data_IF_912186820867
#
_entry.id   IF_912186820867
#
_cell.length_a   1.000
_cell.length_b   1.000
_cell.length_c   1.000
_cell.angle_alpha   90.00
_cell.angle_beta   90.00
_cell.angle_gamma   90.00
#
_symmetry.space_group_name_H-M   'P 1'
#
loop_
_entity.id
_entity.type
_entity.pdbx_description
1 polymer ?
#
# COMPACT_ATOMS: atom_id res chain seq x y z
N UNK A 1 -9.30 -9.61 -10.68
CA UNK A 1 -10.23 -8.31 -10.08
C UNK A 1 -9.93 -7.33 -8.65
N UNK A 2 -10.41 -6.36 -9.60
CA UNK A 2 -9.91 -5.52 -8.61
C UNK A 2 -11.50 -4.17 -7.93
N UNK A 3 -11.04 -3.17 -7.07
CA UNK A 3 -12.26 -2.52 -7.02
C UNK A 3 -11.74 -1.17 -7.89
N UNK A 4 -12.69 -0.76 -8.21
CA UNK A 4 -13.08 0.45 -9.09
C UNK A 4 -12.37 1.54 -8.43
N UNK A 5 -12.87 1.79 -7.14
CA UNK A 5 -11.62 2.85 -6.33
C UNK A 5 -10.78 2.24 -5.58
N UNK A 6 -9.90 1.64 -6.33
CA UNK A 6 -8.20 1.34 -5.45
C UNK A 6 -7.20 2.03 -5.98
N UNK A 7 -5.92 1.92 -5.43
CA UNK A 7 -4.91 2.55 -5.95
C UNK A 7 -4.41 1.64 -7.34
N UNK A 8 -4.22 2.44 -8.02
CA UNK A 8 -4.18 2.86 -9.75
C UNK A 8 -2.78 1.57 -10.24
N UNK A 9 -2.13 1.46 -9.45
CA UNK A 9 -0.41 0.80 -9.74
C UNK A 9 -0.86 -0.57 -9.90
N UNK A 10 -1.69 -0.81 -9.02
CA UNK A 10 -2.47 -2.89 -8.91
C UNK A 10 -2.68 -2.98 -10.80
N UNK A 11 -3.50 -1.91 -11.36
CA UNK A 11 -3.53 -2.07 -13.08
C UNK A 11 -2.55 -2.29 -13.70
N UNK A 12 -1.32 -1.29 -13.24
CA UNK A 12 -0.34 -1.57 -14.24
C UNK A 12 0.34 -2.49 -14.19
N UNK A 13 0.61 -3.16 -12.18
CA UNK A 13 1.13 -4.49 -12.43
C UNK A 13 0.66 -5.78 -13.41
N UNK A 14 -0.61 -5.65 -13.08
CA UNK A 14 -1.50 -6.53 -13.82
C UNK A 14 -1.14 -7.01 -14.97
N UNK A 15 -1.59 -5.77 -16.06
CA UNK A 15 -1.11 -5.11 -17.10
C UNK A 15 0.35 -5.70 -17.69
N UNK A 16 1.40 -5.66 -16.55
CA UNK A 16 2.43 -5.57 -16.42
C UNK A 16 2.87 -7.15 -16.77
N UNK A 17 2.14 -8.31 -16.13
CA UNK A 17 2.12 -9.37 -16.27
C UNK A 17 1.28 -9.82 -16.46
N UNK A 18 1.44 -9.41 -18.01
CA UNK A 18 0.17 -9.82 -18.71
C UNK A 18 -1.22 -10.51 -18.40
N UNK A 19 -1.69 -9.86 -17.36
CA UNK A 19 -3.05 -10.32 -17.01
C UNK A 19 -3.88 -9.08 -17.48
N UNK A 20 -4.98 -9.35 -17.55
CA UNK A 20 -6.40 -8.41 -17.96
C UNK A 20 -7.12 -7.70 -16.39
N UNK A 21 -7.26 -6.81 -16.14
CA UNK A 21 -7.82 -6.45 -15.12
C UNK A 21 -9.24 -6.35 -15.54
N UNK A 22 -9.93 -6.44 -14.21
CA UNK A 22 -11.35 -6.39 -14.68
C UNK A 22 -11.36 -5.42 -13.33
N UNK A 23 -12.62 -4.39 -13.30
CA UNK A 23 -12.91 -3.43 -12.76
C UNK A 23 -14.00 -4.14 -12.01
N UNK A 24 -14.57 -3.82 -10.74
CA UNK A 24 -15.71 -3.83 -9.89
C UNK A 24 -16.65 -3.03 -8.81
N UNK A 25 -17.32 -2.38 -9.36
CA UNK A 25 -17.92 -1.39 -8.96
C UNK A 25 -18.20 -1.13 -7.20
N UNK A 26 -17.69 -0.42 -6.43
CA UNK A 26 -18.18 -0.07 -4.91
C UNK A 26 -19.10 -0.27 -3.95
N UNK A 27 -19.27 -0.42 -3.05
CA UNK A 27 -20.79 -0.74 -2.65
C UNK A 27 -20.81 0.42 -2.11
N UNK A 28 -21.93 1.76 -1.93
CA UNK A 28 -22.67 2.80 -1.54
C UNK A 28 -21.95 3.62 -0.05
N UNK A 29 -22.16 2.68 0.87
CA UNK A 29 -21.68 2.62 2.30
C UNK A 29 -20.47 3.36 2.96
N UNK A 30 -19.54 2.49 2.59
CA UNK A 30 -17.96 2.47 3.08
C UNK A 30 -17.18 2.43 1.69
N UNK A 31 -17.69 2.27 0.58
CA UNK A 31 -16.85 2.36 -0.95
C UNK A 31 -15.65 1.66 -1.33
N UNK A 32 -16.10 0.16 -0.41
CA UNK A 32 -15.37 -1.11 -0.60
C UNK A 32 -16.12 -1.69 -2.03
N UNK A 33 -15.45 -3.01 -2.11
CA UNK A 33 -15.45 -4.24 -2.76
C UNK A 33 -16.94 -4.53 -2.99
N UNK A 34 -17.80 -4.29 -4.11
CA UNK A 34 -19.44 -4.93 -3.43
C UNK A 34 -19.50 -6.27 -4.13
N UNK A 35 -19.82 -7.00 -3.01
CA UNK A 35 -19.73 -8.69 -3.34
C UNK A 35 -20.86 -9.17 -4.09
N UNK A 36 -21.58 -8.21 -4.43
CA UNK A 36 -22.87 -8.42 -5.42
C UNK A 36 -22.27 -8.69 -6.75
N UNK A 37 -21.59 -6.95 -7.09
CA UNK A 37 -20.89 -7.25 -8.43
C UNK A 37 -19.97 -8.11 -8.63
N UNK A 38 -18.77 -8.00 -7.47
CA UNK A 38 -17.58 -9.40 -7.34
C UNK A 38 -18.61 -10.76 -8.23
N UNK A 39 -19.61 -11.19 -7.66
CA UNK A 39 -20.03 -12.48 -8.17
C UNK A 39 -20.33 -12.77 -9.33
N UNK A 40 -21.17 -11.88 -10.09
CA UNK A 40 -20.93 -11.41 -11.26
C UNK A 40 -19.68 -11.64 -11.99
N UNK A 41 -18.64 -10.68 -11.72
CA UNK A 41 -17.62 -10.74 -12.34
C UNK A 41 -16.80 -11.76 -12.79
N UNK A 42 -16.45 -12.81 -11.93
CA UNK A 42 -15.88 -13.75 -11.43
C UNK A 42 -16.29 -14.86 -12.77
N UNK A 43 -15.14 -15.24 -13.47
CA UNK A 43 -14.90 -16.17 -14.30
C UNK A 43 -14.15 -17.53 -14.14
N UNK A 44 -14.14 -18.48 -14.87
CA UNK A 44 -12.89 -19.10 -15.14
C UNK A 44 -11.49 -18.65 -15.20
N UNK A 45 -11.70 -17.59 -15.69
CA UNK A 45 -10.65 -16.55 -16.13
C UNK A 45 -9.74 -15.95 -14.96
N UNK A 46 -10.58 -16.01 -13.62
CA UNK A 46 -9.92 -15.20 -12.43
C UNK A 46 -9.10 -16.28 -12.37
N UNK A 47 -7.90 -15.11 -12.13
CA UNK A 47 -6.67 -15.87 -11.22
C UNK A 47 -6.63 -14.77 -10.11
N UNK A 48 -7.04 -14.35 -9.82
CA UNK A 48 -7.33 -13.17 -8.29
C UNK A 48 -7.73 -12.47 -8.06
N UNK A 49 -8.73 -12.01 -6.95
CA UNK A 49 -9.34 -10.81 -6.28
C UNK A 49 -8.29 -9.98 -5.64
N UNK A 50 -8.71 -8.48 -5.32
CA UNK A 50 -7.53 -7.88 -4.86
C UNK A 50 -8.51 -7.23 -4.02
N UNK A 51 -8.62 -7.04 -2.22
CA UNK A 51 -9.63 -6.62 -2.13
C UNK A 51 -8.98 -5.85 -1.44
N UNK A 52 -9.16 -4.33 -1.31
CA UNK A 52 -8.67 -2.50 -0.87
C UNK A 52 -9.57 -2.24 0.30
N UNK A 53 -9.06 -2.68 1.71
CA UNK A 53 -9.94 -2.16 3.16
C UNK A 53 -9.77 -0.57 2.85
N UNK A 54 -10.56 0.38 1.90
CA UNK A 54 -10.40 1.76 1.56
C UNK A 54 -10.84 2.69 3.31
N UNK A 55 -9.82 3.93 2.92
CA UNK A 55 -9.75 4.53 4.65
C UNK A 55 -9.95 4.02 5.90
N UNK A 56 -9.12 2.61 5.65
CA UNK A 56 -9.22 2.07 7.07
C UNK A 56 -10.50 1.19 7.41
N UNK A 57 -11.65 1.39 6.67
CA UNK A 57 -12.68 0.51 6.74
C UNK A 57 -12.82 -0.97 5.97
N UNK A 58 -13.60 -1.63 6.75
CA UNK A 58 -12.66 -3.27 6.35
C UNK A 58 -13.73 -3.49 5.06
N UNK A 59 -13.53 -4.30 4.26
CA UNK A 59 -14.64 -4.87 3.39
C UNK A 59 -15.09 -5.79 3.81
N UNK A 60 -16.04 -6.34 3.16
CA UNK A 60 -17.50 -7.76 3.56
C UNK A 60 -16.43 -8.97 3.54
N UNK A 61 -15.61 -9.07 4.30
CA UNK A 61 -14.10 -10.56 4.06
C UNK A 61 -15.07 -12.06 4.32
N UNK A 62 -16.26 -12.03 5.15
CA UNK A 62 -16.88 -12.91 5.48
C UNK A 62 -17.66 -13.71 3.70
N UNK A 63 -18.21 -12.60 2.88
CA UNK A 63 -18.95 -12.91 1.76
C UNK A 63 -17.99 -12.88 0.75
N UNK A 64 -16.97 -12.17 0.85
CA UNK A 64 -15.84 -11.97 -0.53
C UNK A 64 -15.06 -13.41 -0.31
N UNK A 65 -14.46 -13.25 1.02
CA UNK A 65 -14.24 -14.99 0.82
C UNK A 65 -14.89 -15.98 0.63
N UNK A 66 -16.03 -16.22 1.21
CA UNK A 66 -17.10 -17.04 0.60
C UNK A 66 -17.75 -17.70 -1.02
N UNK A 67 -17.43 -16.34 -1.85
CA UNK A 67 -17.77 -16.03 -3.12
C UNK A 67 -16.27 -16.35 -3.83
N UNK A 68 -15.30 -16.22 -3.39
CA UNK A 68 -13.49 -16.94 -3.59
C UNK A 68 -13.59 -18.44 -3.09
N UNK A 69 -13.75 -18.44 -2.42
CA UNK A 69 -13.90 -19.98 -2.07
C UNK A 69 -14.30 -21.14 -3.31
N UNK A 70 -15.56 -20.19 -3.01
CA UNK A 70 -16.47 -21.37 -3.90
C UNK A 70 -16.20 -21.53 -5.54
N UNK A 71 -15.04 -20.62 -6.11
CA UNK A 71 -14.55 -20.57 -7.47
C UNK A 71 -12.98 -20.56 -7.35
N UNK A 72 -12.58 -21.17 -6.34
CA UNK A 72 -10.93 -21.48 -5.69
C UNK A 72 -10.44 -20.56 -6.49
N UNK A 73 -10.59 -19.34 -6.33
CA UNK A 73 -9.63 -17.83 -6.91
C UNK A 73 -9.26 -17.38 -5.37
N UNK A 74 -7.64 -17.20 -5.57
CA UNK A 74 -7.15 -16.58 -3.73
C UNK A 74 -7.33 -14.62 -3.99
N UNK A 75 -7.59 -14.59 -2.82
CA UNK A 75 -7.93 -13.24 -2.22
C UNK A 75 -6.45 -12.57 -1.93
N UNK A 76 -5.93 -11.47 -2.35
CA UNK A 76 -5.04 -10.52 -2.30
C UNK A 76 -5.68 -9.30 -1.24
N UNK A 77 -5.86 -9.12 0.24
CA UNK A 77 -5.88 -7.85 0.98
C UNK A 77 -5.14 -7.26 0.98
N UNK A 78 -5.40 -5.76 0.05
CA UNK A 78 -4.59 -4.83 0.66
C UNK A 78 -5.59 -3.52 1.81
N UNK A 79 -4.18 -3.81 2.42
CA UNK A 79 -3.96 -3.13 3.97
C UNK A 79 -3.46 -2.25 4.00
N UNK A 80 -2.86 -1.55 2.91
CA UNK A 80 -2.09 -0.53 2.71
C UNK A 80 -3.34 0.85 3.84
N UNK A 81 -4.09 1.05 4.23
CA UNK A 81 -4.67 1.60 4.88
C UNK A 81 -5.82 1.71 6.10
N UNK A 82 -5.44 0.24 6.20
CA UNK A 82 -6.33 -0.79 7.40
C UNK A 82 -5.25 -1.22 8.84
N UNK A 83 -4.57 -1.09 8.57
CA UNK A 83 -3.51 -1.64 9.91
C UNK A 83 -4.23 -1.14 11.06
N UNK A 84 -4.34 -2.06 11.82
CA UNK A 84 -5.09 -2.36 13.07
C UNK A 84 -6.91 -2.20 12.53
N UNK A 85 -6.93 -2.66 11.51
CA UNK A 85 -8.59 -2.09 11.82
C UNK A 85 -9.14 -4.17 11.39
N UNK A 86 -10.37 -3.73 12.29
CA UNK A 86 -10.92 -5.54 12.23
C UNK A 86 -12.12 -5.64 11.87
N UNK A 87 -12.79 -6.68 11.05
CA UNK A 87 -13.98 -7.15 10.64
C UNK A 87 -14.09 -8.15 11.19
N UNK A 88 -15.25 -8.05 12.13
CA UNK A 88 -15.61 -9.18 12.84
C UNK A 88 -15.03 -9.98 13.77
N UNK A 89 -14.19 -9.13 14.75
CA UNK A 89 -13.11 -9.32 15.85
C UNK A 89 -12.11 -10.15 14.93
N UNK A 90 -11.69 -10.01 13.70
CA UNK A 90 -10.54 -10.51 12.97
C UNK A 90 -9.72 -9.02 12.65
N UNK A 91 -8.28 -9.29 12.43
CA UNK A 91 -7.85 -8.18 11.47
C UNK A 91 -7.71 -8.48 10.51
N UNK A 92 -7.57 -7.34 9.81
CA UNK A 92 -7.69 -6.99 8.25
C UNK A 92 -6.06 -8.11 7.39
N UNK A 93 -6.06 -7.97 6.20
CA UNK A 93 -4.41 -9.17 6.02
C UNK A 93 -4.89 -10.47 6.24
N UNK A 94 -6.02 -11.08 7.38
CA UNK A 94 -5.52 -12.10 7.77
C UNK A 94 -6.57 -13.13 7.15
N UNK A 95 -7.67 -12.32 6.41
CA UNK A 95 -9.06 -13.39 5.77
C UNK A 95 -8.91 -13.98 4.35
N UNK A 96 -7.84 -12.84 3.63
CA UNK A 96 -6.91 -14.02 2.07
C UNK A 96 -6.22 -14.62 2.53
N UNK A 97 -5.86 -15.23 0.90
CA UNK A 97 -4.60 -16.15 0.91
C UNK A 97 -3.00 -15.35 1.73
N UNK A 98 -3.62 -13.62 1.19
CA UNK A 98 -2.08 -12.81 1.59
C UNK A 98 -2.88 -11.40 1.99
N UNK A 99 -2.10 -10.98 2.72
CA UNK A 99 -2.33 -9.67 3.55
C UNK A 99 -0.96 -8.56 2.88
N UNK A 100 -1.47 -7.19 2.46
CA UNK A 100 -0.32 -6.40 2.18
C UNK A 100 -0.36 -5.41 3.32
N UNK A 101 0.50 -4.68 3.48
CA UNK A 101 0.71 -3.68 3.94
C UNK A 101 2.03 -2.73 3.73
N UNK A 102 1.30 -1.35 3.93
CA UNK A 102 2.15 -0.24 3.38
C UNK A 102 3.02 0.22 4.17
N UNK A 103 4.05 0.33 4.43
CA UNK A 103 5.00 1.17 5.24
C UNK A 103 6.08 2.44 4.50
N UNK A 104 5.15 2.96 3.83
CA UNK A 104 5.55 4.27 3.05
C UNK A 104 5.21 5.98 4.15
N UNK A 105 6.01 6.72 3.76
CA UNK A 105 6.11 7.97 4.49
C UNK A 105 4.98 8.49 5.42
N UNK A 106 3.80 7.97 4.91
CA UNK A 106 2.54 9.00 5.04
C UNK A 106 1.21 7.34 5.80
N UNK A 107 2.37 6.13 6.15
CA UNK A 107 2.04 5.27 6.84
C UNK A 107 2.21 5.17 8.47
N UNK A 108 1.23 4.51 9.17
CA UNK A 108 1.59 4.07 10.44
C UNK A 108 1.54 2.52 10.61
N UNK A 109 2.28 1.80 10.98
CA UNK A 109 3.34 2.23 10.92
C UNK A 109 4.89 2.81 9.56
N UNK A 110 5.20 3.26 10.20
CA UNK A 110 6.38 4.00 8.79
C UNK A 110 7.56 3.12 8.79
N UNK A 111 8.38 2.71 7.59
CA UNK A 111 9.80 2.36 7.37
C UNK A 111 10.06 3.66 6.55
N UNK A 112 9.70 4.73 6.12
CA UNK A 112 9.71 5.52 4.53
C UNK A 112 10.09 4.77 3.48
N UNK A 113 9.14 4.12 3.46
CA UNK A 113 9.13 3.21 1.91
C UNK A 113 9.32 1.68 2.58
N UNK A 114 8.91 0.43 1.47
CA UNK A 114 8.88 -0.84 1.76
C UNK A 114 7.05 -1.23 2.00
N UNK A 115 7.03 -2.29 2.77
CA UNK A 115 5.97 -2.45 2.69
C UNK A 115 5.72 -4.35 3.74
N UNK A 116 4.82 -4.69 4.22
CA UNK A 116 4.75 -6.13 4.85
C UNK A 116 4.14 -6.76 4.02
N UNK A 117 4.29 -8.06 3.67
CA UNK A 117 3.32 -8.82 3.11
C UNK A 117 2.93 -10.18 4.43
N UNK A 118 2.45 -10.51 4.54
CA UNK A 118 1.77 -11.61 5.51
C UNK A 118 1.34 -12.94 4.94
N UNK A 119 1.15 -14.48 5.08
CA UNK A 119 0.77 -14.91 4.95
C UNK A 119 0.48 -16.30 5.47
N UNK A 120 -0.32 -17.61 5.72
CA UNK A 120 -0.25 -18.53 6.20
C UNK A 120 0.18 -19.75 5.24
N UNK A 121 0.55 -19.58 4.18
CA UNK A 121 0.94 -20.54 3.15
C UNK A 121 3.11 -20.42 3.19
N UNK A 122 3.03 -21.07 4.12
CA UNK A 122 4.66 -21.05 3.88
C UNK A 122 5.65 -21.29 2.55
N UNK A 123 5.07 -22.27 1.74
CA UNK A 123 5.52 -22.16 -0.22
C UNK A 123 5.58 -20.76 -0.51
N UNK A 124 4.41 -20.25 -0.44
CA UNK A 124 4.16 -18.72 -0.97
C UNK A 124 5.38 -17.82 -0.49
N UNK A 125 5.28 -17.69 0.87
CA UNK A 125 6.13 -16.65 1.91
C UNK A 125 7.76 -17.39 1.64
N UNK A 126 7.62 -18.46 0.97
CA UNK A 126 9.32 -18.99 0.20
C UNK A 126 9.35 -18.23 -0.66
N UNK A 127 8.78 -18.44 -1.80
CA UNK A 127 8.81 -18.17 -3.36
C UNK A 127 8.72 -16.65 -2.78
N UNK A 128 8.19 -15.84 -2.45
CA UNK A 128 8.37 -14.52 -2.49
C UNK A 128 9.21 -13.69 -1.55
N UNK A 129 10.45 -14.82 -1.00
CA UNK A 129 11.63 -14.27 -0.29
C UNK A 129 12.68 -14.41 -1.29
N UNK A 130 12.15 -15.36 -1.78
CA UNK A 130 13.48 -15.62 -2.92
C UNK A 130 13.52 -14.74 -4.21
N UNK A 131 12.31 -14.26 -4.84
CA UNK A 131 11.59 -13.36 -5.68
C UNK A 131 12.31 -12.13 -5.21
N UNK A 132 12.60 -11.82 -3.48
CA UNK A 132 12.56 -10.60 -3.38
C UNK A 132 13.94 -10.37 -3.53
N UNK A 133 14.70 -11.48 -2.68
CA UNK A 133 15.96 -12.10 -2.94
C UNK A 133 16.70 -11.43 -4.49
N UNK A 134 16.06 -12.29 -5.02
CA UNK A 134 16.44 -12.22 -6.73
C UNK A 134 16.89 -11.02 -7.71
N UNK A 135 15.61 -10.38 -6.88
CA UNK A 135 15.45 -8.80 -7.32
C UNK A 135 16.28 -7.37 -6.64
N UNK A 136 17.12 -7.77 -6.15
CA UNK A 136 18.15 -7.41 -4.83
C UNK A 136 18.78 -5.77 -5.43
N UNK A 137 17.83 -4.49 -6.09
CA UNK A 137 18.73 -3.25 -6.29
C UNK A 137 18.83 -2.31 -4.96
N UNK A 138 20.84 -3.26 -4.68
CA UNK A 138 20.77 -2.14 -3.91
C UNK A 138 20.64 -0.61 -3.67
N UNK A 139 20.08 0.16 -3.02
CA UNK A 139 19.75 1.68 -2.73
C UNK A 139 21.68 1.62 -2.69
N UNK A 140 22.24 2.90 -3.91
CA UNK A 140 23.09 3.65 -3.94
C UNK A 140 23.46 4.82 -2.46
N UNK A 141 24.64 4.80 -2.37
CA UNK A 141 24.53 6.24 -0.86
C UNK A 141 23.70 6.70 -1.04
N UNK A 142 23.42 7.65 -2.68
CA UNK A 142 22.69 8.91 -3.03
C UNK A 142 21.40 8.58 -3.03
N UNK A 143 20.69 7.43 -2.70
CA UNK A 143 19.03 6.70 -2.55
C UNK A 143 18.98 6.87 -1.11
N UNK A 144 20.03 6.22 -0.48
CA UNK A 144 19.73 6.19 0.91
C UNK A 144 19.95 7.67 1.49
N UNK A 145 20.62 8.58 1.19
CA UNK A 145 20.55 10.03 1.94
C UNK A 145 19.39 10.66 1.68
N UNK A 146 18.65 10.70 0.27
CA UNK A 146 17.42 10.96 -0.28
C UNK A 146 16.42 10.25 0.47
N UNK A 147 16.25 9.15 0.97
CA UNK A 147 15.04 8.52 2.08
C UNK A 147 15.28 9.38 3.67
N UNK A 148 16.53 9.26 3.88
CA UNK A 148 16.99 10.06 5.13
C UNK A 148 16.16 11.53 5.39
N UNK A 149 16.37 12.37 4.20
CA UNK A 149 16.36 13.21 4.00
C UNK A 149 14.59 13.84 3.91
N UNK A 150 13.93 12.79 2.91
CA UNK A 150 12.50 12.61 2.91
C UNK A 150 12.16 12.40 4.30
N UNK A 151 12.62 11.83 5.16
CA UNK A 151 12.61 11.60 6.67
C UNK A 151 12.76 13.11 7.60
N UNK A 152 13.47 13.34 7.88
CA UNK A 152 13.88 14.65 8.12
C UNK A 152 12.86 15.98 7.71
N UNK A 153 12.87 15.85 6.72
CA UNK A 153 11.61 16.72 5.74
C UNK A 153 10.15 16.49 7.00
N UNK A 154 9.60 15.51 6.57
CA UNK A 154 8.47 14.88 7.15
C UNK A 154 8.57 15.14 8.28
N UNK A 155 9.64 14.70 9.10
CA UNK A 155 9.34 15.16 10.79
C UNK A 155 9.46 16.68 11.23
N UNK A 156 10.04 17.45 10.20
CA UNK A 156 10.18 18.87 10.27
C UNK A 156 8.92 19.51 9.74
N UNK A 157 7.93 18.90 9.24
CA UNK A 157 6.32 18.84 8.74
C UNK A 157 5.47 18.47 9.51
N UNK A 158 5.69 17.96 10.68
CA UNK A 158 5.03 17.38 11.36
C UNK A 158 4.58 18.52 12.79
N UNK A 159 5.83 19.83 12.77
CA UNK A 159 5.28 20.67 13.53
C UNK A 159 4.71 21.88 12.50
N UNK A 160 3.28 22.28 13.19
CA UNK A 160 3.01 23.12 12.58
C UNK A 160 3.40 24.76 12.04
N UNK A 161 4.08 25.09 13.00
CA UNK A 161 5.08 26.31 13.04
C UNK A 161 5.98 26.12 11.50
N UNK A 162 6.79 24.95 11.65
CA UNK A 162 7.80 24.98 10.82
C UNK A 162 7.35 24.66 9.06
N UNK A 163 6.15 23.71 9.31
CA UNK A 163 5.25 23.54 8.13
C UNK A 163 5.01 25.05 7.61
N UNK A 164 4.31 25.77 8.39
CA UNK A 164 3.55 27.37 8.03
C UNK A 164 4.88 28.08 7.77
N UNK A 165 5.95 28.30 8.11
CA UNK A 165 7.25 29.10 7.88
C UNK A 165 8.02 28.76 6.80
N UNK A 166 8.25 27.47 6.53
CA UNK A 166 9.18 26.83 5.30
C UNK A 166 8.54 26.09 4.80
N UNK A 167 7.62 24.81 4.66
CA UNK A 167 7.22 24.51 3.65
C UNK A 167 5.94 24.73 3.35
N UNK A 168 5.36 25.41 3.85
CA UNK A 168 3.95 25.91 3.01
C UNK A 168 4.63 26.76 2.22
N UNK A 169 5.68 28.14 2.49
CA UNK A 169 6.29 28.71 1.38
C UNK A 169 6.88 28.24 0.05
N UNK A 170 7.73 27.28 0.57
CA UNK A 170 8.09 26.65 -0.53
C UNK A 170 7.56 25.67 -1.34
N UNK A 171 6.45 24.64 -0.83
CA UNK A 171 5.77 24.49 -1.96
C UNK A 171 4.42 25.64 -2.52
N UNK A 172 4.67 26.85 -1.68
CA UNK A 172 3.39 27.66 -2.70
C UNK A 172 4.44 28.33 -3.50
N UNK A 173 5.58 28.67 -3.81
CA UNK A 173 6.53 28.85 -4.82
C UNK A 173 6.52 27.92 -5.98
N UNK A 174 7.24 26.67 -5.51
CA UNK A 174 6.88 25.79 -6.66
C UNK A 174 5.37 25.28 -7.82
N UNK A 175 5.05 25.96 -6.90
CA UNK A 175 3.56 25.36 -7.12
C UNK A 175 2.90 26.65 -8.46
N UNK A 176 3.42 27.25 -7.51
CA UNK A 176 3.63 28.91 -8.74
C UNK A 176 4.19 29.12 -10.01
N UNK A 177 5.44 28.43 -9.48
CA UNK A 177 7.02 28.16 -10.65
C UNK A 177 6.52 27.00 -11.46
N UNK A 178 6.89 25.67 -10.95
CA UNK A 178 6.30 24.63 -11.48
C UNK A 178 6.07 23.61 -11.25
N UNK A 179 4.36 23.47 -11.34
CA UNK A 179 3.41 22.91 -10.64
C UNK A 179 3.56 21.16 -10.90
N UNK A 180 4.49 20.94 -12.04
CA UNK A 180 4.67 19.06 -12.36
C UNK A 180 5.97 18.89 -11.51
N UNK A 181 6.72 19.60 -10.94
CA UNK A 181 7.98 19.38 -9.65
C UNK A 181 6.91 19.54 -8.62
N UNK A 182 6.27 19.79 -8.43
CA UNK A 182 5.50 19.82 -7.03
C UNK A 182 4.43 18.05 -7.10
N UNK A 183 3.82 18.49 -8.35
CA UNK A 183 3.25 16.63 -8.32
C UNK A 183 4.21 15.93 -8.34
N UNK A 184 5.28 15.74 -8.86
CA UNK A 184 6.51 14.45 -9.00
C UNK A 184 7.07 14.48 -7.37
N UNK A 185 7.47 15.33 -6.80
CA UNK A 185 7.76 15.62 -5.63
C UNK A 185 6.64 14.45 -4.38
N UNK A 186 5.25 14.96 -4.40
CA UNK A 186 4.24 14.97 -3.78
C UNK A 186 3.84 13.57 -3.87
N UNK A 187 4.15 12.93 -5.39
CA UNK A 187 3.09 11.96 -5.82
C UNK A 187 3.97 11.34 -6.37
N UNK A 188 5.43 11.47 -6.29
CA UNK A 188 6.81 10.18 -7.05
C UNK A 188 6.26 8.64 -6.77
N UNK A 189 6.25 8.06 -7.60
CA UNK A 189 5.86 6.83 -7.62
C UNK A 189 4.15 6.50 -7.97
N UNK A 190 3.56 7.26 -8.04
CA UNK A 190 1.70 7.49 -8.60
C UNK A 190 1.79 7.99 -9.70
N UNK A 191 2.83 8.14 -10.79
CA UNK A 191 2.62 8.86 -12.26
C UNK A 191 2.32 7.06 -13.08
N UNK A 192 1.08 6.72 -13.24
CA UNK A 192 1.03 6.12 -14.45
C UNK A 192 1.12 5.82 -15.94
N UNK A 193 1.85 7.46 -16.15
CA UNK A 193 2.95 7.87 -17.54
C UNK A 193 4.25 7.44 -16.88
N UNK A 194 4.53 7.20 -15.75
CA UNK A 194 5.77 6.80 -15.55
C UNK A 194 6.23 5.10 -16.05
N UNK A 195 6.66 5.61 -17.41
CA UNK A 195 7.16 3.74 -17.46
C UNK A 195 8.69 3.49 -16.95
N UNK A 196 9.27 4.49 -15.89
CA UNK A 196 9.94 3.99 -15.21
C UNK A 196 9.99 3.01 -13.89
N UNK A 197 8.64 2.32 -13.91
CA UNK A 197 8.27 1.13 -12.85
C UNK A 197 8.57 -0.12 -13.58
N UNK A 198 9.83 -0.19 -12.85
CA UNK A 198 10.41 -1.53 -13.20
C UNK A 198 10.81 -2.21 -12.09
N UNK A 199 9.91 -3.18 -11.52
CA UNK A 199 9.70 -4.04 -10.43
C UNK A 199 11.34 -4.22 -9.86
N UNK A 200 12.13 -4.72 -11.11
CA UNK A 200 13.84 -5.08 -10.49
C UNK A 200 14.00 -3.91 -9.86
N UNK A 201 14.31 -2.99 -10.42
CA UNK A 201 14.90 -1.46 -9.94
C UNK A 201 14.58 -1.18 -8.37
N UNK A 202 13.88 -1.92 -7.83
CA UNK A 202 13.45 -1.39 -6.36
C UNK A 202 14.19 -1.27 -5.21
N UNK A 203 14.77 -0.90 -4.64
CA UNK A 203 15.91 -0.44 -3.93
C UNK A 203 15.25 -1.72 -2.58
N UNK A 204 16.36 -2.42 -1.91
CA UNK A 204 15.93 -2.81 -0.62
C UNK A 204 16.09 -2.38 0.09
N UNK A 205 15.12 -2.62 1.40
CA UNK A 205 15.21 -1.55 2.37
C UNK A 205 16.46 -1.84 3.51
N UNK A 206 16.85 -0.28 3.68
CA UNK A 206 18.14 -0.13 4.15
C UNK A 206 17.99 -0.47 5.58
N UNK A 207 19.27 -1.46 6.42
CA UNK A 207 19.55 -1.97 8.06
C UNK A 207 18.15 -0.73 8.91
N UNK A 208 19.04 0.54 8.97
CA UNK A 208 18.19 0.96 9.55
C UNK A 208 16.55 1.43 9.31
N UNK A 209 16.16 1.23 7.89
CA UNK A 209 14.77 1.19 7.44
C UNK A 209 14.03 -0.02 8.52
N UNK A 210 14.90 -1.01 8.73
CA UNK A 210 14.46 -2.40 9.23
C UNK A 210 14.43 -2.12 11.04
N UNK A 211 15.15 -1.46 11.41
CA UNK A 211 15.13 -1.23 12.78
C UNK A 211 14.05 -0.03 13.24
N UNK A 212 14.00 1.02 12.27
CA UNK A 212 13.10 1.60 12.41
C UNK A 212 11.58 1.01 12.36
N UNK A 213 11.69 -0.13 11.67
CA UNK A 213 10.41 -0.51 11.15
C UNK A 213 9.98 -1.70 12.87
N UNK A 214 11.01 -2.11 13.25
CA UNK A 214 10.80 -2.65 14.53
C UNK A 214 10.65 -1.82 15.90
N UNK A 215 10.63 -0.94 15.43
CA UNK A 215 10.25 0.09 17.01
C UNK A 215 9.13 0.89 16.23
N UNK A 216 8.82 0.82 15.16
CA UNK A 216 7.31 1.84 14.61
C UNK A 216 6.32 0.56 14.74
N UNK A 217 6.80 -0.70 14.84
CA UNK A 217 5.85 -1.92 15.22
C UNK A 217 5.63 -2.28 16.62
N UNK A 218 6.08 -2.23 17.22
CA UNK A 218 6.00 -2.33 18.83
C UNK A 218 5.48 -0.97 19.28
N UNK A 219 5.18 0.05 19.01
CA UNK A 219 3.95 1.15 19.40
C UNK A 219 3.28 1.34 18.74
N UNK A 220 2.58 0.70 17.42
CA UNK A 220 1.87 1.08 16.35
C UNK A 220 0.34 0.81 16.88
N UNK A 221 0.26 0.04 17.71
CA UNK A 221 -1.20 0.28 18.28
C UNK A 221 -1.18 1.25 18.87
N UNK A 222 -0.35 1.76 19.90
CA UNK A 222 -0.74 2.84 21.14
C UNK A 222 -0.85 4.14 19.66
N UNK A 223 -0.53 4.29 18.45
CA UNK A 223 0.31 5.15 17.92
C UNK A 223 -1.46 5.25 16.94
N UNK A 224 -2.13 3.91 16.69
CA UNK A 224 -3.47 4.04 16.42
C UNK A 224 -4.45 4.51 17.15
N UNK A 225 -4.78 3.79 18.25
CA UNK A 225 -5.56 4.64 19.89
C UNK A 225 -5.53 5.64 19.81
N UNK A 226 -4.37 6.93 19.64
CA UNK A 226 -3.83 7.78 19.32
C UNK A 226 -4.45 8.82 18.52
N UNK A 227 -4.85 8.24 17.28
CA UNK A 227 -5.49 8.50 16.47
C UNK A 227 -7.10 8.52 16.32
N UNK A 228 -7.53 7.56 16.73
CA UNK A 228 -9.08 6.91 16.55
C UNK A 228 -9.40 8.02 17.98
N UNK A 229 -8.65 8.78 19.15
CA UNK A 229 -8.99 10.03 19.94
C UNK A 229 -9.17 10.76 19.64
N UNK A 230 -8.30 11.80 18.18
CA UNK A 230 -8.31 12.85 18.14
C UNK A 230 -9.47 13.10 16.52
#
# INVERSE_FOLDING_TARGET
IFSALSFPLYLKIALQIGLKPVLVDVEPEHLNLDPNQLRKAITDKTKAIVVTHLFGHPAEMDVITSIANDCDVPVIEDCAQSYDSYYEGRETGTFGWTGLFSCSLMKVPTTLGGGVLITRDTELASKIRKLAEEQRCLTGAMGQVSYHLKGLVSILNSYPLLYSLLSHQVFGLIRKRNPMLLRRILYAGMDMDDKSFDPAERPRLAAYQLELGAVQFSCAREMTEKRRRN
#
